data_IF_661376156473
#
_entry.id   IF_661376156473
#
_cell.length_a   1.000
_cell.length_b   1.000
_cell.length_c   1.000
_cell.angle_alpha   90.00
_cell.angle_beta   90.00
_cell.angle_gamma   90.00
#
_symmetry.space_group_name_H-M   'P 1'
#
loop_
_entity.id
_entity.type
_entity.pdbx_description
1 polymer ?
#
# COMPACT_ATOMS: atom_id res chain seq x y z
N UNK A 1 -9.82 -15.40 -0.82
CA UNK A 1 -9.22 -14.09 -0.57
C UNK A 1 -10.43 -13.05 -0.98
N UNK A 2 -11.16 -12.66 0.31
CA UNK A 2 -12.14 -11.16 -0.29
C UNK A 2 -11.31 -10.32 -0.54
N UNK A 3 -12.01 -9.42 -1.74
CA UNK A 3 -11.56 -7.75 -1.98
C UNK A 3 -12.73 -6.66 -1.89
N UNK A 4 -12.39 -5.56 -1.91
CA UNK A 4 -13.46 -4.42 -1.97
C UNK A 4 -13.69 -4.33 -3.65
N UNK A 5 -15.14 -4.57 -3.81
CA UNK A 5 -15.97 -3.97 -5.29
C UNK A 5 -16.88 -3.47 -4.71
N UNK A 6 -17.36 -2.39 -5.44
CA UNK A 6 -18.32 -1.57 -5.32
C UNK A 6 -19.66 -2.85 -6.24
N UNK A 7 -20.71 -2.83 -5.26
CA UNK A 7 -22.09 -3.33 -5.45
C UNK A 7 -23.27 -2.66 -6.55
N UNK A 8 -22.95 -0.80 -6.14
CA UNK A 8 -23.58 0.16 -6.11
C UNK A 8 -23.11 1.41 -6.68
N UNK A 9 -23.96 2.53 -7.15
CA UNK A 9 -23.57 3.58 -6.57
C UNK A 9 -22.56 4.40 -5.66
N UNK A 10 -23.62 4.00 -4.74
CA UNK A 10 -23.24 4.31 -3.03
C UNK A 10 -22.70 3.35 -2.47
N UNK A 11 -22.33 2.00 -2.55
CA UNK A 11 -22.83 0.78 -1.46
C UNK A 11 -21.30 0.14 -2.18
N UNK A 12 -20.45 -0.42 -1.17
CA UNK A 12 -19.38 -1.51 -1.48
C UNK A 12 -19.41 -2.57 -0.51
N UNK A 13 -19.14 -3.28 -1.08
CA UNK A 13 -18.61 -5.03 -0.30
C UNK A 13 -16.86 -5.24 -0.47
N UNK A 14 -16.88 -4.97 0.95
CA UNK A 14 -15.16 -5.49 1.83
C UNK A 14 -15.27 -7.47 1.65
N UNK A 15 -15.90 -8.11 1.20
CA UNK A 15 -16.04 -9.36 1.31
C UNK A 15 -15.93 -9.84 -0.02
N UNK A 16 -16.20 -8.79 -1.26
CA UNK A 16 -16.70 -9.46 -2.30
C UNK A 16 -15.34 -10.24 -2.90
N UNK A 17 -15.49 -11.38 -4.37
CA UNK A 17 -14.95 -11.88 -4.42
C UNK A 17 -13.59 -11.67 -4.89
N UNK A 18 -12.31 -11.91 -5.51
CA UNK A 18 -11.57 -11.56 -6.12
C UNK A 18 -11.24 -12.34 -7.71
N UNK A 19 -10.11 -11.88 -8.05
CA UNK A 19 -10.13 -12.18 -9.64
C UNK A 19 -10.20 -13.91 -9.99
N UNK A 20 -9.83 -14.73 -9.22
CA UNK A 20 -9.90 -16.13 -8.86
C UNK A 20 -11.36 -16.49 -9.36
N UNK A 21 -12.35 -15.31 -8.54
CA UNK A 21 -13.60 -15.39 -8.76
C UNK A 21 -14.39 -15.95 -7.29
N UNK A 22 -15.74 -15.86 -7.17
CA UNK A 22 -16.17 -16.70 -5.76
C UNK A 22 -16.13 -17.60 -5.31
N UNK A 23 -15.17 -18.55 -5.76
CA UNK A 23 -14.50 -19.56 -5.45
C UNK A 23 -14.13 -20.49 -6.03
N UNK A 24 -12.91 -21.68 -5.64
CA UNK A 24 -12.04 -22.15 -6.81
C UNK A 24 -12.09 -24.07 -5.67
N UNK A 25 -12.83 -24.70 -6.70
CA UNK A 25 -12.50 -26.23 -6.25
C UNK A 25 -11.63 -26.85 -7.44
N UNK A 26 -10.61 -27.26 -6.18
CA UNK A 26 -9.68 -28.30 -6.53
C UNK A 26 -9.93 -29.49 -6.71
N UNK A 27 -9.83 -30.11 -8.01
CA UNK A 27 -9.89 -32.28 -7.49
C UNK A 27 -8.80 -32.82 -7.63
N UNK A 28 -8.58 -34.01 -7.46
CA UNK A 28 -7.35 -34.89 -7.56
C UNK A 28 -7.55 -35.22 -8.46
N UNK A 29 -8.19 -34.98 -9.59
CA UNK A 29 -7.98 -35.33 -11.17
C UNK A 29 -7.19 -34.37 -11.98
N UNK A 30 -6.92 -33.25 -11.40
CA UNK A 30 -6.63 -32.39 -12.23
C UNK A 30 -7.20 -31.17 -12.54
N UNK A 31 -8.41 -31.37 -12.36
CA UNK A 31 -9.36 -30.30 -13.21
C UNK A 31 -9.70 -29.03 -11.66
N UNK A 32 -9.31 -27.87 -11.88
CA UNK A 32 -9.99 -27.22 -11.27
C UNK A 32 -10.77 -26.10 -12.05
N UNK A 33 -11.98 -26.10 -11.09
CA UNK A 33 -13.30 -25.49 -11.41
C UNK A 33 -13.03 -23.73 -10.77
N UNK A 34 -13.33 -22.97 -11.81
CA UNK A 34 -13.30 -21.38 -10.97
C UNK A 34 -14.89 -21.15 -11.04
N UNK A 35 -15.38 -20.16 -10.47
CA UNK A 35 -16.84 -19.56 -10.11
C UNK A 35 -16.90 -18.21 -10.42
N UNK A 36 -17.25 -17.96 -11.71
CA UNK A 36 -17.80 -16.64 -12.25
C UNK A 36 -18.44 -15.97 -11.35
N UNK A 37 -18.62 -14.29 -11.41
CA UNK A 37 -19.53 -13.36 -10.73
C UNK A 37 -21.21 -14.03 -10.81
N UNK A 38 -21.59 -14.70 -12.09
CA UNK A 38 -22.53 -15.31 -12.25
C UNK A 38 -22.87 -16.63 -11.61
N UNK A 39 -21.75 -17.01 -10.89
CA UNK A 39 -21.61 -18.40 -10.07
C UNK A 39 -21.71 -19.99 -11.26
N UNK A 40 -21.16 -19.05 -12.83
CA UNK A 40 -20.92 -20.09 -13.52
C UNK A 40 -19.89 -20.73 -13.40
N UNK A 41 -19.81 -22.07 -14.25
CA UNK A 41 -17.99 -22.58 -13.87
C UNK A 41 -17.07 -22.70 -14.88
N UNK A 42 -16.12 -22.40 -14.56
CA UNK A 42 -14.84 -21.76 -15.49
C UNK A 42 -14.04 -23.64 -15.48
N UNK A 43 -13.15 -24.15 -16.03
CA UNK A 43 -13.00 -25.47 -16.13
C UNK A 43 -11.39 -25.39 -16.37
N UNK A 44 -10.62 -25.64 -15.54
CA UNK A 44 -8.88 -25.79 -16.21
C UNK A 44 -8.08 -26.80 -15.73
N UNK A 45 -8.06 -27.59 -16.81
CA UNK A 45 -7.27 -28.65 -16.59
C UNK A 45 -5.77 -29.03 -16.76
N UNK A 46 -5.46 -29.33 -15.02
CA UNK A 46 -3.87 -28.85 -15.30
C UNK A 46 -3.08 -30.55 -15.06
N UNK A 47 -3.87 -31.28 -15.43
CA UNK A 47 -3.31 -32.21 -15.96
C UNK A 47 -3.24 -32.86 -17.67
N UNK A 48 -3.95 -31.92 -18.23
CA UNK A 48 -4.32 -32.32 -19.76
C UNK A 48 -2.41 -31.87 -20.64
N UNK A 49 -2.94 -32.77 -21.35
CA UNK A 49 -1.89 -32.92 -22.71
C UNK A 49 -1.73 -31.76 -23.89
N UNK A 50 -0.31 -32.17 -23.84
CA UNK A 50 -0.19 -31.34 -25.37
C UNK A 50 -0.82 -31.73 -26.28
N UNK A 51 -1.75 -30.83 -26.80
CA UNK A 51 -2.82 -30.79 -28.18
C UNK A 51 -4.28 -31.70 -27.79
N UNK A 52 -4.17 -31.70 -26.09
CA UNK A 52 -5.58 -31.24 -25.55
C UNK A 52 -6.27 -30.58 -25.50
N UNK A 53 -7.79 -30.49 -25.94
CA UNK A 53 -8.36 -29.71 -25.64
C UNK A 53 -9.83 -29.55 -24.85
N UNK A 54 -10.77 -29.18 -24.24
CA UNK A 54 -11.73 -28.88 -23.83
C UNK A 54 -12.82 -27.98 -23.34
N UNK A 55 -14.29 -28.58 -23.16
CA UNK A 55 -15.11 -27.08 -23.16
C UNK A 55 -14.18 -26.64 -22.14
N UNK A 56 -14.26 -25.48 -21.89
CA UNK A 56 -13.66 -24.84 -20.33
C UNK A 56 -15.20 -23.98 -19.82
N UNK A 57 -15.87 -23.79 -20.68
CA UNK A 57 -17.27 -22.44 -20.01
C UNK A 57 -18.16 -23.10 -21.41
N UNK A 58 -19.01 -22.48 -20.59
CA UNK A 58 -20.67 -22.45 -21.46
C UNK A 58 -21.51 -21.59 -20.74
N UNK A 59 -21.71 -20.34 -21.38
CA UNK A 59 -22.71 -19.51 -21.41
C UNK A 59 -24.21 -20.19 -22.21
N UNK A 60 -25.13 -21.13 -20.83
CA UNK A 60 -26.57 -21.88 -21.64
C UNK A 60 -25.87 -21.76 -23.27
N UNK A 61 -27.46 -21.68 -23.69
CA UNK A 61 -26.96 -22.02 -25.28
C UNK A 61 -26.26 -20.22 -26.46
N UNK A 62 -25.65 -19.72 -26.03
CA UNK A 62 -25.01 -18.97 -26.45
C UNK A 62 -23.98 -18.37 -26.93
N UNK A 63 -23.08 -19.08 -26.15
CA UNK A 63 -21.19 -19.01 -26.13
C UNK A 63 -20.83 -20.64 -25.33
N UNK A 64 -19.70 -20.68 -25.98
CA UNK A 64 -18.83 -22.24 -25.58
C UNK A 64 -17.80 -21.45 -26.15
N UNK A 65 -17.02 -21.99 -24.68
CA UNK A 65 -15.21 -21.63 -24.82
C UNK A 65 -14.98 -22.99 -24.47
N UNK A 66 -13.85 -22.89 -25.52
CA UNK A 66 -12.33 -24.37 -25.62
C UNK A 66 -11.42 -23.88 -25.05
N UNK A 67 -11.25 -24.43 -24.15
CA UNK A 67 -8.87 -24.40 -24.11
C UNK A 67 -8.42 -25.52 -24.62
N UNK A 68 -7.41 -24.92 -24.57
CA UNK A 68 -6.46 -26.07 -25.39
C UNK A 68 -4.97 -25.78 -24.92
N UNK A 69 -4.69 -26.95 -24.89
CA UNK A 69 -2.75 -26.76 -24.69
C UNK A 69 -2.10 -26.85 -26.09
N UNK A 70 -1.52 -25.73 -26.37
CA UNK A 70 -0.99 -25.76 -27.41
C UNK A 70 0.41 -25.37 -27.44
N UNK A 71 1.33 -25.32 -25.97
CA UNK A 71 2.68 -25.56 -25.84
C UNK A 71 3.24 -25.61 -24.73
N UNK A 72 4.14 -26.55 -24.30
CA UNK A 72 4.96 -27.18 -23.30
C UNK A 72 6.06 -26.68 -23.26
N UNK A 73 6.66 -25.95 -22.62
CA UNK A 73 8.35 -25.73 -22.30
C UNK A 73 8.58 -25.28 -20.94
N UNK A 74 9.95 -24.51 -21.16
CA UNK A 74 10.59 -24.03 -19.84
C UNK A 74 10.23 -22.63 -19.91
N UNK A 75 9.93 -22.12 -18.37
CA UNK A 75 9.50 -20.93 -18.51
C UNK A 75 10.46 -20.36 -17.04
N UNK A 76 11.29 -19.34 -17.32
CA UNK A 76 11.74 -18.86 -16.15
C UNK A 76 11.28 -17.12 -15.48
N UNK A 77 10.28 -17.26 -14.29
CA UNK A 77 9.78 -16.46 -13.53
C UNK A 77 10.26 -16.12 -12.05
N UNK A 78 9.97 -15.00 -11.69
CA UNK A 78 10.43 -14.51 -10.38
C UNK A 78 11.77 -15.26 -9.85
N UNK A 79 12.46 -15.28 -11.03
CA UNK A 79 13.95 -16.16 -10.46
C UNK A 79 14.37 -17.53 -10.67
N UNK A 80 12.84 -18.40 -10.58
CA UNK A 80 13.00 -19.65 -10.87
C UNK A 80 12.56 -20.23 -12.65
N UNK A 81 13.23 -21.21 -12.55
CA UNK A 81 13.09 -21.79 -14.05
C UNK A 81 11.84 -23.01 -13.58
N UNK A 82 11.10 -23.40 -14.52
CA UNK A 82 10.29 -24.63 -14.26
C UNK A 82 9.53 -24.83 -15.40
N UNK A 83 9.10 -26.04 -15.75
CA UNK A 83 7.74 -26.77 -17.28
C UNK A 83 6.60 -25.61 -17.07
N UNK A 84 6.25 -25.43 -18.07
CA UNK A 84 5.15 -24.90 -18.03
C UNK A 84 4.00 -25.23 -19.30
N UNK A 85 2.72 -25.09 -19.08
CA UNK A 85 2.11 -25.59 -20.41
C UNK A 85 1.26 -24.28 -20.48
N UNK A 86 0.77 -24.12 -21.75
CA UNK A 86 0.40 -22.48 -22.81
C UNK A 86 -1.00 -22.93 -22.46
N UNK A 87 -1.97 -22.32 -22.37
CA UNK A 87 -3.34 -22.55 -22.89
C UNK A 87 -3.67 -21.33 -23.44
N UNK A 88 -4.52 -21.22 -24.69
CA UNK A 88 -5.47 -20.59 -25.30
C UNK A 88 -7.16 -21.04 -25.50
N UNK A 89 -7.56 -20.03 -25.55
CA UNK A 89 -9.03 -20.10 -25.83
C UNK A 89 -9.77 -19.62 -27.63
N UNK A 90 -10.50 -20.58 -27.82
CA UNK A 90 -11.32 -20.46 -28.61
C UNK A 90 -12.64 -20.14 -28.09
N UNK A 91 -13.60 -19.12 -29.22
CA UNK A 91 -14.85 -19.22 -28.51
C UNK A 91 -16.36 -19.47 -29.77
N UNK A 92 -17.02 -20.08 -29.11
CA UNK A 92 -18.03 -20.51 -30.34
C UNK A 92 -19.24 -20.16 -30.22
N UNK A 93 -19.86 -19.77 -31.27
CA UNK A 93 -21.86 -19.59 -30.96
C UNK A 93 -22.21 -21.19 -30.60
N UNK A 94 -23.29 -20.96 -30.19
CA UNK A 94 -24.10 -22.23 -30.56
C UNK A 94 -24.52 -23.15 -31.45
N UNK A 95 -23.91 -22.95 -33.07
CA UNK A 95 -23.61 -23.33 -33.92
C UNK A 95 -22.17 -23.88 -33.98
N UNK A 96 -21.57 -23.81 -33.44
CA UNK A 96 -19.83 -24.52 -32.74
C UNK A 96 -19.26 -23.52 -34.60
N UNK A 97 -19.47 -22.26 -34.28
CA UNK A 97 -19.42 -21.30 -35.75
C UNK A 97 -17.97 -19.98 -34.70
N UNK A 98 -16.75 -20.54 -35.17
CA UNK A 98 -15.84 -19.62 -34.41
C UNK A 98 -16.18 -17.78 -34.75
N UNK A 99 -16.02 -17.27 -32.91
CA UNK A 99 -17.15 -15.78 -33.05
C UNK A 99 -15.56 -15.16 -32.53
N UNK A 100 -15.46 -13.73 -33.11
CA UNK A 100 -14.05 -12.86 -32.74
C UNK A 100 -14.63 -12.53 -31.13
N UNK A 101 -13.65 -12.94 -30.29
CA UNK A 101 -14.08 -12.26 -28.80
C UNK A 101 -12.64 -12.19 -28.28
N UNK A 102 -12.75 -11.24 -27.26
CA UNK A 102 -11.37 -11.04 -26.59
C UNK A 102 -10.69 -11.65 -25.49
N UNK A 103 -11.00 -12.78 -25.65
CA UNK A 103 -10.28 -14.40 -24.92
C UNK A 103 -9.64 -14.74 -25.51
N UNK A 104 -9.10 -14.66 -27.12
CA UNK A 104 -8.35 -15.64 -28.36
C UNK A 104 -7.25 -14.83 -27.88
N UNK A 105 -7.48 -13.33 -27.73
CA UNK A 105 -5.71 -12.89 -27.55
C UNK A 105 -5.27 -13.01 -25.97
N UNK A 106 -5.85 -13.57 -25.37
CA UNK A 106 -5.19 -13.68 -23.64
C UNK A 106 -4.76 -15.50 -23.99
N UNK A 107 -3.73 -15.38 -22.67
CA UNK A 107 -3.40 -16.56 -22.72
C UNK A 107 -3.38 -16.99 -20.94
N UNK A 108 -3.23 -18.28 -20.65
CA UNK A 108 -2.83 -18.74 -19.63
C UNK A 108 -1.86 -19.39 -19.55
N UNK A 109 -0.80 -19.61 -18.23
CA UNK A 109 0.31 -20.08 -18.37
C UNK A 109 0.12 -21.04 -17.12
N UNK A 110 0.64 -22.51 -17.12
CA UNK A 110 0.76 -22.92 -15.93
C UNK A 110 1.72 -24.05 -15.81
N UNK A 111 2.25 -23.19 -14.11
CA UNK A 111 3.63 -23.88 -13.78
C UNK A 111 3.37 -25.42 -13.08
N UNK A 112 4.46 -26.25 -13.53
CA UNK A 112 3.70 -27.75 -13.05
C UNK A 112 4.03 -27.74 -11.52
N UNK A 113 5.24 -26.89 -10.60
CA UNK A 113 4.71 -26.68 -9.57
C UNK A 113 4.73 -25.56 -9.15
N UNK A 114 4.23 -24.46 -9.64
CA UNK A 114 3.82 -23.05 -9.23
C UNK A 114 2.46 -22.45 -8.80
N UNK A 115 1.84 -23.67 -9.68
CA UNK A 115 0.48 -23.19 -10.57
C UNK A 115 -0.25 -22.03 -11.52
N UNK A 116 -0.75 -21.00 -11.35
CA UNK A 116 -0.69 -19.82 -11.84
C UNK A 116 -0.02 -19.32 -12.34
N UNK A 117 0.91 -18.90 -13.56
CA UNK A 117 2.01 -17.67 -13.95
C UNK A 117 1.16 -16.38 -14.63
N UNK A 118 0.61 -16.97 -15.71
CA UNK A 118 -0.30 -15.75 -16.24
C UNK A 118 -1.54 -16.58 -16.11
N UNK A 119 -2.58 -15.14 -16.30
CA UNK A 119 -3.86 -16.26 -16.46
C UNK A 119 -4.75 -14.60 -16.03
N UNK A 120 -6.18 -14.72 -16.59
CA UNK A 120 -7.33 -13.78 -16.92
C UNK A 120 -8.00 -13.81 -15.63
N UNK A 121 -8.82 -12.57 -15.42
CA UNK A 121 -10.02 -12.81 -14.46
C UNK A 121 -10.86 -13.75 -14.26
N UNK A 122 -11.11 -14.52 -13.66
CA UNK A 122 -12.14 -15.57 -13.76
C UNK A 122 -13.52 -15.16 -12.98
N UNK A 123 -13.50 -14.03 -12.33
CA UNK A 123 -14.65 -13.44 -11.99
C UNK A 123 -15.30 -12.53 -13.23
N UNK A 124 -15.00 -12.15 -13.67
CA UNK A 124 -15.46 -11.21 -15.47
C UNK A 124 -15.28 -12.51 -16.28
N UNK A 125 -14.85 -13.95 -16.40
CA UNK A 125 -15.36 -14.82 -17.46
C UNK A 125 -16.59 -15.05 -18.02
N UNK A 126 -16.79 -15.20 -19.46
CA UNK A 126 -15.35 -14.68 -20.45
C UNK A 126 -15.38 -13.39 -20.86
N UNK A 127 -16.60 -12.21 -20.51
CA UNK A 127 -16.65 -11.36 -21.19
C UNK A 127 -15.90 -9.82 -20.15
N UNK A 128 -15.67 -9.36 -20.60
CA UNK A 128 -14.63 -8.26 -19.77
C UNK A 128 -16.77 -7.32 -20.05
N UNK A 129 -16.42 -6.93 -18.05
CA UNK A 129 -17.16 -5.84 -17.82
C UNK A 129 -16.45 -4.69 -18.79
N UNK A 130 -17.13 -3.81 -19.47
CA UNK A 130 -17.13 -2.69 -19.74
C UNK A 130 -17.34 -1.67 -18.30
N UNK A 131 -16.20 -1.42 -17.46
CA UNK A 131 -16.45 -0.25 -16.31
C UNK A 131 -16.89 1.01 -16.85
N UNK A 132 -18.10 1.11 -16.01
CA UNK A 132 -18.62 1.97 -16.29
C UNK A 132 -17.65 3.11 -15.35
N UNK A 133 -17.61 4.60 -15.88
CA UNK A 133 -16.30 5.78 -15.65
C UNK A 133 -16.85 5.70 -14.12
N UNK A 134 -17.61 4.94 -13.02
CA UNK A 134 -17.91 5.08 -11.95
C UNK A 134 -17.18 4.34 -10.85
N UNK A 135 -16.74 2.65 -11.44
CA UNK A 135 -16.25 1.81 -10.62
C UNK A 135 -14.81 1.99 -10.47
N UNK A 136 -14.51 2.36 -9.00
CA UNK A 136 -13.26 2.86 -8.79
C UNK A 136 -12.45 1.15 -8.15
N UNK A 137 -13.09 0.32 -8.22
CA UNK A 137 -13.02 -1.09 -7.09
C UNK A 137 -13.33 -2.01 -8.23
N UNK A 138 -13.84 -2.36 -9.85
CA UNK A 138 -13.81 -3.14 -10.86
C UNK A 138 -12.46 -3.70 -11.31
N UNK A 139 -12.34 -5.26 -10.65
CA UNK A 139 -10.89 -5.71 -11.50
C UNK A 139 -11.09 -5.78 -13.45
N UNK A 140 -10.70 -5.15 -14.02
CA UNK A 140 -10.53 -5.45 -15.15
C UNK A 140 -10.44 -6.31 -15.56
N UNK A 141 -11.37 -7.03 -16.72
CA UNK A 141 -10.60 -8.24 -17.18
C UNK A 141 -9.67 -8.54 -18.45
N UNK A 142 -8.14 -8.60 -17.96
CA UNK A 142 -7.26 -8.18 -18.14
C UNK A 142 -6.25 -9.25 -18.42
N UNK A 143 -5.19 -9.19 -18.52
CA UNK A 143 -4.16 -10.64 -18.57
C UNK A 143 -3.10 -10.19 -17.37
N UNK A 144 -3.58 -10.91 -16.44
CA UNK A 144 -2.19 -10.84 -15.31
C UNK A 144 -1.70 -11.94 -15.08
N UNK A 145 -0.70 -11.72 -14.45
CA UNK A 145 1.36 -12.18 -14.19
C UNK A 145 1.32 -12.07 -13.02
N UNK A 146 1.83 -12.81 -12.03
CA UNK A 146 2.16 -13.57 -10.91
C UNK A 146 3.66 -12.42 -11.24
N UNK A 147 3.32 -11.63 -9.99
CA UNK A 147 4.32 -10.85 -9.55
C UNK A 147 5.19 -11.14 -7.88
N UNK A 148 4.75 -12.38 -7.56
CA UNK A 148 5.35 -12.88 -6.28
C UNK A 148 4.18 -14.08 -5.19
N UNK A 149 5.23 -14.40 -4.67
CA UNK A 149 4.48 -15.70 -3.74
C UNK A 149 5.28 -15.63 -2.45
N UNK A 150 4.47 -16.72 -1.36
CA UNK A 150 4.81 -16.53 0.15
C UNK A 150 5.03 -17.89 0.24
N UNK A 151 5.35 -18.33 -0.88
CA UNK A 151 5.47 -20.10 -0.73
C UNK A 151 5.60 -21.04 -1.49
N UNK A 152 6.97 -21.19 -2.27
CA UNK A 152 7.95 -20.22 -1.51
C UNK A 152 8.22 -18.59 -1.31
N UNK A 153 9.03 -17.98 -0.63
CA UNK A 153 9.26 -16.45 -0.62
C UNK A 153 10.16 -16.24 -1.86
N UNK A 154 9.41 -15.52 -3.18
CA UNK A 154 9.77 -15.19 -4.52
C UNK A 154 9.12 -14.02 -4.90
N UNK A 155 9.74 -13.04 -5.31
CA UNK A 155 9.45 -12.18 -6.24
C UNK A 155 8.71 -10.69 -5.08
N UNK A 156 8.22 -10.19 -5.23
CA UNK A 156 7.20 -9.26 -4.25
C UNK A 156 6.48 -10.20 -3.35
N UNK A 157 7.09 -9.79 -2.37
CA UNK A 157 6.58 -10.48 -1.08
C UNK A 157 5.85 -8.72 -0.10
N UNK A 158 4.36 -9.62 0.70
CA UNK A 158 4.24 -8.51 1.59
C UNK A 158 4.95 -7.64 2.49
N UNK A 159 4.88 -6.66 2.53
CA UNK A 159 6.11 -5.82 3.01
C UNK A 159 5.11 -5.36 4.72
N UNK A 160 5.43 -6.04 5.52
CA UNK A 160 5.16 -6.28 7.26
C UNK A 160 5.92 -4.90 7.92
N UNK A 161 5.16 -4.55 8.93
CA UNK A 161 5.49 -3.51 10.03
C UNK A 161 6.67 -3.76 10.02
N UNK A 162 7.59 -5.01 10.67
CA UNK A 162 8.52 -5.35 11.43
C UNK A 162 9.44 -5.12 10.11
N UNK A 163 9.26 -4.79 8.73
CA UNK A 163 10.22 -4.97 8.37
C UNK A 163 10.13 -3.33 7.66
N UNK A 164 9.26 -2.35 7.48
CA UNK A 164 9.32 -0.83 7.56
C UNK A 164 9.92 -0.49 8.67
N UNK A 165 10.12 -0.63 9.88
CA UNK A 165 10.40 -0.31 10.89
C UNK A 165 11.90 -1.64 11.44
N UNK A 166 12.57 -1.52 10.51
CA UNK A 166 13.50 -2.46 10.64
C UNK A 166 15.06 -1.71 11.21
N UNK A 167 14.96 -0.97 12.13
CA UNK A 167 16.03 0.05 12.40
C UNK A 167 17.04 -1.20 13.20
N UNK A 168 18.22 -0.32 13.29
CA UNK A 168 19.71 -1.27 13.71
C UNK A 168 20.09 -0.48 14.65
N UNK A 169 20.83 -0.87 15.68
CA UNK A 169 21.59 0.65 16.14
C UNK A 169 22.65 0.91 15.44
N UNK A 170 23.31 2.36 15.05
CA UNK A 170 23.32 3.24 14.67
C UNK A 170 22.78 4.26 13.51
N UNK A 171 21.70 3.54 12.68
CA UNK A 171 20.69 3.83 11.48
C UNK A 171 20.64 5.25 12.50
N UNK A 172 20.68 6.40 11.49
CA UNK A 172 20.22 7.63 11.32
C UNK A 172 19.16 8.28 10.24
N UNK A 173 17.90 9.27 11.13
CA UNK A 173 17.12 9.72 9.88
C UNK A 173 16.69 10.82 10.04
N UNK A 174 16.72 11.32 8.90
CA UNK A 174 16.27 13.25 9.00
C UNK A 174 15.11 13.53 8.60
N UNK A 175 14.11 14.21 9.26
CA UNK A 175 12.68 14.11 9.24
C UNK A 175 12.47 15.68 9.54
N UNK A 176 11.58 16.08 8.39
CA UNK A 176 10.75 17.17 8.46
C UNK A 176 9.18 17.21 8.93
N UNK A 177 8.69 17.89 9.54
CA UNK A 177 7.59 18.18 9.66
C UNK A 177 6.75 19.22 9.17
N UNK A 178 5.56 19.36 8.61
CA UNK A 178 5.25 20.57 8.46
C UNK A 178 3.95 20.30 8.82
N UNK A 179 3.02 21.53 9.68
CA UNK A 179 1.23 21.24 9.76
C UNK A 179 1.31 22.86 9.81
N UNK A 180 0.57 23.51 9.15
CA UNK A 180 -0.04 24.83 9.12
C UNK A 180 -1.40 24.94 8.49
N UNK A 181 -1.73 26.28 8.63
CA UNK A 181 -3.55 26.96 8.30
C UNK A 181 -3.28 28.25 8.39
N UNK A 182 -4.12 29.14 7.99
CA UNK A 182 -3.83 30.50 7.94
C UNK A 182 -3.46 30.89 9.41
N UNK A 183 -3.87 30.89 10.82
CA UNK A 183 -3.77 31.18 11.99
C UNK A 183 -2.52 30.61 12.17
N UNK A 184 -1.84 29.48 12.03
CA UNK A 184 -1.45 27.96 13.03
C UNK A 184 -0.04 27.57 11.92
N UNK A 185 0.89 27.59 12.78
CA UNK A 185 1.86 26.90 11.98
C UNK A 185 3.21 25.79 12.27
N UNK A 186 3.00 24.71 12.33
CA UNK A 186 4.27 23.83 13.43
C UNK A 186 5.15 23.51 12.03
N UNK A 187 6.40 23.57 12.19
CA UNK A 187 7.82 22.99 11.50
C UNK A 187 8.31 22.41 12.46
N UNK A 188 8.58 21.61 11.91
CA UNK A 188 9.97 20.48 13.30
C UNK A 188 11.00 19.57 12.05
N UNK A 189 12.29 20.02 12.32
CA UNK A 189 13.06 19.13 11.76
C UNK A 189 14.07 18.50 12.60
N UNK A 190 14.25 17.01 12.49
CA UNK A 190 14.16 15.99 13.68
C UNK A 190 15.54 15.50 12.79
N UNK A 191 16.04 15.18 13.79
CA UNK A 191 16.99 13.63 13.94
C UNK A 191 16.85 12.84 14.71
N UNK A 192 16.89 11.72 14.23
CA UNK A 192 16.87 10.49 14.89
C UNK A 192 18.20 9.64 14.87
N UNK A 193 18.96 9.04 15.71
CA UNK A 193 19.78 7.98 16.22
C UNK A 193 19.60 6.89 17.10
N UNK A 194 19.40 5.94 16.23
CA UNK A 194 18.63 4.59 16.91
C UNK A 194 19.90 4.41 17.77
N UNK A 195 19.75 3.83 19.26
CA UNK A 195 20.77 3.49 19.82
C UNK A 195 20.65 1.86 20.11
N UNK A 196 19.24 1.67 20.88
CA UNK A 196 19.32 0.35 20.78
C UNK A 196 18.00 -0.34 20.41
N UNK A 197 17.88 -1.67 20.21
CA UNK A 197 16.06 -1.80 19.88
C UNK A 197 16.21 -3.07 20.26
N UNK A 198 15.04 -3.37 20.82
CA UNK A 198 14.61 -4.84 21.46
C UNK A 198 13.07 -5.25 20.39
N UNK A 199 13.10 -6.59 20.14
CA UNK A 199 11.55 -7.05 19.93
C UNK A 199 11.44 -7.45 21.03
N UNK A 200 9.39 -7.21 20.99
CA UNK A 200 8.81 -8.14 21.69
C UNK A 200 7.97 -9.00 20.69
N UNK A 201 6.77 -9.57 20.64
CA UNK A 201 6.60 -10.72 19.63
C UNK A 201 5.41 -9.71 18.93
N UNK A 202 4.48 -8.93 19.78
CA UNK A 202 3.82 -7.32 19.10
C UNK A 202 4.19 -6.30 19.30
N UNK A 203 5.34 -5.63 19.46
CA UNK A 203 5.94 -4.66 19.34
C UNK A 203 7.39 -4.48 19.14
N UNK A 204 8.12 -3.58 18.90
CA UNK A 204 9.45 -2.77 18.37
C UNK A 204 9.48 -1.79 19.44
N UNK A 205 11.04 -1.85 20.16
CA UNK A 205 11.48 -0.63 21.31
C UNK A 205 12.64 -0.48 20.75
N UNK A 206 13.02 1.16 20.87
CA UNK A 206 14.26 1.44 20.23
C UNK A 206 14.32 2.47 21.92
N UNK A 207 15.49 2.74 21.90
CA UNK A 207 15.90 3.96 22.61
C UNK A 207 16.63 4.94 21.23
N UNK A 208 16.23 6.39 21.16
CA UNK A 208 16.53 6.92 20.45
C UNK A 208 16.99 8.26 20.86
N UNK A 209 18.22 8.66 20.43
CA UNK A 209 18.55 9.84 20.53
C UNK A 209 18.13 10.77 19.36
N UNK A 210 17.24 12.09 19.94
CA UNK A 210 16.92 12.72 19.39
C UNK A 210 17.05 14.16 19.39
N UNK A 211 17.67 14.83 18.12
CA UNK A 211 17.85 16.13 18.24
C UNK A 211 16.93 16.91 17.17
N UNK A 212 15.99 17.79 18.03
CA UNK A 212 14.82 18.41 16.97
C UNK A 212 14.74 20.05 16.99
N UNK A 213 14.46 20.81 16.28
CA UNK A 213 14.37 21.76 16.26
C UNK A 213 13.00 22.03 15.75
N UNK A 214 12.32 22.91 16.27
CA UNK A 214 10.76 23.17 16.29
C UNK A 214 10.30 24.71 15.91
N UNK A 215 9.27 24.81 15.13
CA UNK A 215 8.69 26.55 15.33
C UNK A 215 7.50 26.16 15.43
N UNK A 216 6.95 27.07 16.03
CA UNK A 216 5.30 27.37 16.27
C UNK A 216 4.69 28.69 16.08
N UNK A 217 3.85 28.92 15.24
CA UNK A 217 2.67 30.48 15.10
C UNK A 217 1.75 29.79 15.73
N UNK A 218 1.18 30.98 16.68
CA UNK A 218 -0.17 30.50 17.48
C UNK A 218 -1.60 31.33 16.71
N UNK A 219 -0.56 32.42 15.64
CA UNK A 219 -1.35 33.41 15.01
C UNK A 219 -1.40 34.63 15.32
N UNK A 220 -0.40 34.70 16.38
CA UNK A 220 -0.31 35.82 17.10
C UNK A 220 1.63 36.11 17.19
N UNK A 221 2.14 35.06 17.88
CA UNK A 221 3.51 34.52 18.12
C UNK A 221 4.02 33.44 17.24
N UNK A 222 5.49 33.76 17.45
CA UNK A 222 6.31 32.94 16.83
C UNK A 222 7.41 32.40 18.60
N UNK A 223 6.83 30.55 18.92
CA UNK A 223 7.80 29.98 19.73
C UNK A 223 9.06 29.13 18.84
N UNK A 224 10.16 29.43 19.49
CA UNK A 224 10.87 28.53 18.64
C UNK A 224 11.80 27.17 20.17
N UNK A 225 11.90 26.50 19.21
CA UNK A 225 12.43 25.14 20.82
C UNK A 225 13.47 24.86 19.80
N UNK A 226 14.63 24.20 21.05
CA UNK A 226 15.50 23.29 20.38
C UNK A 226 15.79 22.08 21.57
N UNK A 227 15.51 21.12 20.77
CA UNK A 227 16.07 19.67 21.80
C UNK A 227 16.56 18.99 21.51
N UNK A 228 17.44 18.49 22.61
CA UNK A 228 18.39 17.44 22.46
C UNK A 228 18.09 16.16 23.74
N UNK A 229 17.49 14.77 23.30
CA UNK A 229 17.16 14.25 24.70
C UNK A 229 17.63 12.51 23.99
N UNK A 230 16.62 11.80 25.02
CA UNK A 230 16.90 10.19 24.35
C UNK A 230 15.70 9.93 25.01
N UNK A 231 15.10 9.36 23.89
CA UNK A 231 13.22 9.05 24.30
C UNK A 231 13.41 7.40 23.20
N UNK A 232 12.35 6.79 24.17
CA UNK A 232 11.93 5.31 24.04
C UNK A 232 10.81 5.30 22.79
N UNK A 233 10.92 5.03 21.42
CA UNK A 233 9.90 4.70 21.00
C UNK A 233 9.28 3.28 21.00
N UNK A 234 7.67 3.29 20.39
CA UNK A 234 7.51 1.62 20.93
C UNK A 234 6.90 1.48 19.25
N UNK A 235 6.90 1.20 18.95
CA UNK A 235 6.08 0.56 16.87
C UNK A 235 5.62 -0.55 17.60
N UNK A 236 4.10 -0.66 17.68
CA UNK A 236 3.14 -2.01 17.69
C UNK A 236 2.90 -2.12 16.27
N UNK A 237 3.34 -3.79 16.43
CA UNK A 237 2.51 -4.87 15.06
C UNK A 237 1.67 -4.73 15.11
N UNK A 238 0.95 -4.11 13.88
CA UNK A 238 -0.04 -4.11 14.10
C UNK A 238 -0.69 -5.13 12.85
N UNK A 239 -1.28 -5.89 13.14
CA UNK A 239 -1.50 -7.58 12.21
C UNK A 239 -2.81 -6.77 10.53
N UNK A 240 -3.58 -5.42 10.81
CA UNK A 240 -4.03 -5.11 9.74
C UNK A 240 -2.91 -4.18 9.04
N UNK A 241 -2.02 -3.75 9.31
CA UNK A 241 -0.57 -3.25 8.46
C UNK A 241 -0.25 -4.77 7.31
N UNK A 242 -0.03 -6.01 8.21
CA UNK A 242 0.64 -7.14 7.70
C UNK A 242 -0.40 -7.57 6.37
N UNK A 243 -1.65 -7.54 6.58
CA UNK A 243 -2.79 -8.25 5.47
C UNK A 243 -2.11 -7.72 3.94
N UNK A 244 -2.10 -8.55 2.95
CA UNK A 244 -2.14 -8.53 1.82
C UNK A 244 -2.76 -6.86 1.16
N UNK A 245 -2.11 -6.74 -0.35
CA UNK A 245 -2.05 -5.15 -1.09
C UNK A 245 -4.02 -5.62 -1.59
N UNK A 246 -5.09 -4.76 -0.96
CA UNK A 246 -6.10 -4.86 -1.76
C UNK A 246 -6.92 -6.30 -0.48
N UNK A 247 -6.47 -6.78 0.41
CA UNK A 247 -7.16 -7.06 1.37
C UNK A 247 -7.78 -6.22 2.04
N UNK A 248 -9.07 -6.07 2.27
CA UNK A 248 -9.51 -5.33 3.16
C UNK A 248 -9.11 -5.57 4.85
N UNK A 249 -9.39 -4.19 5.27
CA UNK A 249 -9.15 -4.61 6.41
C UNK A 249 -10.46 -3.35 7.27
N UNK A 250 -10.87 -4.16 8.46
CA UNK A 250 -11.91 -3.29 9.17
C UNK A 250 -12.11 -3.57 10.58
N UNK A 251 -12.19 -2.23 11.17
CA UNK A 251 -12.54 -2.37 12.71
C UNK A 251 -13.96 -2.42 13.28
N UNK A 252 -14.81 -2.63 11.89
CA UNK A 252 -15.96 -2.30 11.99
C UNK A 252 -16.89 -0.99 12.34
N UNK A 253 -16.39 0.23 12.03
CA UNK A 253 -16.86 1.39 11.90
C UNK A 253 -16.03 1.89 10.57
N UNK A 254 -14.67 1.83 10.53
CA UNK A 254 -14.02 2.01 8.99
C UNK A 254 -13.78 1.09 8.52
N UNK A 255 -13.58 0.58 7.19
CA UNK A 255 -12.60 -0.34 6.07
C UNK A 255 -11.96 0.69 5.41
N UNK A 256 -10.71 -0.02 4.71
CA UNK A 256 -9.73 0.35 3.72
C UNK A 256 -8.64 -1.04 3.24
N UNK A 257 -8.04 -0.30 2.50
CA UNK A 257 -7.08 -1.57 1.92
C UNK A 257 -5.94 -0.86 1.97
N UNK A 258 -4.83 -1.98 2.62
CA UNK A 258 -3.70 -1.40 1.49
C UNK A 258 -2.97 -1.36 0.17
N UNK A 259 -2.25 -0.62 -0.48
CA UNK A 259 -1.71 -0.43 -1.27
C UNK A 259 -0.30 -0.73 -1.19
N UNK A 260 0.51 -1.50 -2.12
CA UNK A 260 1.96 -1.69 -2.41
C UNK A 260 2.67 -1.61 -3.88
N UNK A 261 3.47 -0.27 -3.41
CA UNK A 261 4.61 -0.09 -4.63
C UNK A 261 6.00 -0.90 -5.07
N UNK A 262 5.80 -1.85 -6.00
CA UNK A 262 7.13 -2.26 -6.08
C UNK A 262 8.48 -1.79 -7.20
N UNK A 263 9.10 -0.99 -5.66
CA UNK A 263 10.24 -0.17 -5.94
C UNK A 263 11.36 -0.75 -5.90
N UNK A 264 12.80 -0.15 -5.99
CA UNK A 264 13.79 -0.41 -5.68
C UNK A 264 13.47 -1.00 -3.67
N UNK A 265 13.08 0.14 -3.04
CA UNK A 265 12.46 0.02 -2.02
C UNK A 265 11.16 -0.05 -2.09
N UNK A 266 10.49 -1.19 -1.45
CA UNK A 266 9.10 -1.20 -1.98
C UNK A 266 8.76 -0.50 -0.51
N UNK A 267 7.35 0.01 -0.81
CA UNK A 267 6.88 0.83 0.13
C UNK A 267 5.52 0.37 0.30
N UNK A 268 4.93 0.56 1.12
CA UNK A 268 3.54 -0.16 1.32
C UNK A 268 2.88 1.45 2.03
N UNK A 269 1.46 1.71 1.68
CA UNK A 269 0.65 2.77 2.06
C UNK A 269 -0.75 2.17 2.43
N UNK A 270 -1.24 3.47 3.23
CA UNK A 270 -2.88 3.23 3.92
C UNK A 270 -3.67 3.10 2.46
N UNK A 271 -4.94 3.06 1.77
CA UNK A 271 -5.99 3.62 0.70
C UNK A 271 -6.84 4.22 1.34
N UNK A 272 -6.71 5.04 2.51
CA UNK A 272 -7.68 5.67 3.12
C UNK A 272 -8.57 6.97 2.31
N UNK A 273 -7.56 7.66 1.27
CA UNK A 273 -8.63 8.26 0.54
C UNK A 273 -9.23 8.33 -0.65
N UNK A 274 -8.38 6.49 -0.88
CA UNK A 274 -9.39 6.32 -2.60
C UNK A 274 -10.11 4.81 -1.77
N UNK A 275 -10.27 4.76 -0.54
CA UNK A 275 -10.47 3.26 0.19
C UNK A 275 -10.98 3.50 1.46
N UNK A 276 -11.00 4.10 2.19
CA UNK A 276 -11.81 4.43 2.90
C UNK A 276 -13.51 4.76 2.85
N UNK A 277 -13.54 3.30 3.88
CA UNK A 277 -15.28 3.13 3.64
C UNK A 277 -16.02 3.08 4.99
N UNK A 278 -17.07 3.78 5.17
CA UNK A 278 -17.75 3.47 6.92
C UNK A 278 -18.93 3.14 6.50
N UNK A 279 -19.66 2.34 7.35
CA UNK A 279 -21.02 1.56 7.47
C UNK A 279 -21.68 2.75 7.14
N UNK A 280 -22.15 2.89 6.07
CA UNK A 280 -23.57 2.90 5.15
C UNK A 280 -25.28 2.93 6.35
N UNK A 281 -25.83 3.81 5.26
CA UNK A 281 -27.29 3.60 6.29
C UNK A 281 -27.99 2.14 6.04
N UNK A 282 -27.79 1.40 4.85
CA UNK A 282 -27.92 0.48 3.64
C UNK A 282 -27.80 -1.13 4.17
N UNK A 283 -26.97 -1.71 5.09
CA UNK A 283 -25.95 -2.26 5.37
C UNK A 283 -25.31 -2.84 4.72
N UNK A 284 -24.47 -1.69 4.14
CA UNK A 284 -23.23 -1.43 3.07
C UNK A 284 -21.77 -0.34 3.50
N UNK A 285 -20.81 -0.71 2.72
CA UNK A 285 -20.12 0.14 2.79
C UNK A 285 -20.35 1.08 2.60
N UNK A 286 -20.36 2.52 2.29
CA UNK A 286 -20.28 3.91 1.58
C UNK A 286 -18.24 4.52 1.17
N UNK A 287 -18.32 5.30 0.28
CA UNK A 287 -17.37 5.97 0.03
C UNK A 287 -17.14 7.19 1.12
N UNK A 288 -15.81 7.15 1.37
CA UNK A 288 -15.70 8.37 2.84
C UNK A 288 -15.14 9.54 1.82
N UNK A 289 -15.96 10.95 1.66
CA UNK A 289 -15.66 11.93 1.52
C UNK A 289 -15.09 13.10 2.48
N UNK A 290 -13.54 12.96 2.55
CA UNK A 290 -12.67 13.97 3.17
C UNK A 290 -13.15 15.15 2.81
N UNK A 291 -13.22 16.62 3.07
CA UNK A 291 -12.70 17.88 2.81
C UNK A 291 -11.79 17.78 4.01
N UNK A 292 -10.89 18.62 3.02
CA UNK A 292 -9.25 18.90 3.74
C UNK A 292 -7.97 18.16 3.47
N UNK A 293 -7.16 17.91 4.24
CA UNK A 293 -5.67 17.55 3.90
C UNK A 293 -5.71 16.09 4.47
N UNK A 294 -6.18 15.50 3.74
CA UNK A 294 -6.19 13.87 4.32
C UNK A 294 -4.92 12.94 3.60
N UNK A 295 -3.61 12.46 3.68
CA UNK A 295 -3.03 11.83 3.13
C UNK A 295 -2.30 10.32 3.80
N UNK A 296 -2.65 9.65 2.97
CA UNK A 296 -2.42 7.90 3.33
C UNK A 296 -1.17 7.41 4.06
N UNK A 297 0.07 8.56 3.62
CA UNK A 297 1.01 7.75 4.41
C UNK A 297 1.75 6.84 4.03
N UNK A 298 3.10 6.97 3.26
CA UNK A 298 4.01 6.31 2.69
C UNK A 298 4.90 5.23 3.71
N UNK A 299 4.95 3.94 4.15
CA UNK A 299 5.70 3.43 4.66
C UNK A 299 6.59 2.41 3.66
N UNK A 300 8.11 2.77 3.76
CA UNK A 300 9.10 2.46 3.25
C UNK A 300 10.22 0.73 3.98
N UNK A 301 10.31 0.05 3.31
CA UNK A 301 10.92 -0.86 4.13
C UNK A 301 12.31 -0.48 4.31
N UNK A 302 13.00 -0.59 5.81
CA UNK A 302 13.39 -0.35 6.55
C UNK A 302 13.88 1.36 6.51
N UNK A 303 12.61 2.29 6.33
CA UNK A 303 12.86 3.60 6.78
C UNK A 303 11.92 3.95 7.45
N UNK A 304 11.08 3.60 7.90
CA UNK A 304 9.49 3.26 8.54
C UNK A 304 8.97 4.29 8.39
N UNK A 305 7.79 5.37 8.93
CA UNK A 305 6.51 5.90 8.05
C UNK A 305 5.93 6.29 9.27
N UNK A 306 4.57 6.80 8.78
CA UNK A 306 4.16 7.14 7.32
C UNK A 306 4.90 8.23 7.39
N UNK A 307 5.16 8.78 5.84
CA UNK A 307 5.79 9.91 5.29
C UNK A 307 4.70 10.42 4.39
N UNK A 308 4.42 11.70 4.40
CA UNK A 308 3.55 12.34 3.35
C UNK A 308 3.39 13.51 3.17
N UNK A 309 2.46 14.07 2.30
CA UNK A 309 2.31 15.68 2.02
C UNK A 309 1.17 15.85 0.96
N UNK A 310 0.22 17.12 2.06
CA UNK A 310 -0.70 17.24 0.83
C UNK A 310 -0.84 18.66 1.60
N UNK A 311 -1.70 19.76 0.68
CA UNK A 311 -1.50 20.72 0.38
C UNK A 311 -2.85 20.63 0.14
N UNK A 312 -4.13 21.58 0.89
CA UNK A 312 -5.68 21.76 0.55
C UNK A 312 -6.15 23.18 0.95
N UNK A 313 -6.41 24.46 0.04
CA UNK A 313 -6.27 25.26 0.42
C UNK A 313 -4.73 26.27 1.18
N UNK A 314 -5.71 26.37 2.50
CA UNK A 314 -4.58 27.18 2.86
C UNK A 314 -3.77 26.04 4.05
N UNK A 315 -4.27 24.72 3.85
CA UNK A 315 -3.68 23.53 4.57
C UNK A 315 -2.84 22.73 4.26
N UNK A 316 -1.29 23.16 4.94
CA UNK A 316 -0.33 22.26 4.49
C UNK A 316 0.09 21.27 5.72
N UNK A 317 -0.10 19.61 5.26
CA UNK A 317 0.26 19.11 6.16
C UNK A 317 1.36 18.32 5.54
N UNK A 318 2.98 17.66 6.30
CA UNK A 318 3.99 16.88 5.36
C UNK A 318 4.56 16.37 6.75
N UNK A 319 5.25 15.04 6.60
CA UNK A 319 6.61 14.69 6.77
C UNK A 319 6.77 13.86 6.33
N UNK A 320 8.46 14.42 5.94
CA UNK A 320 9.26 14.02 4.77
C UNK A 320 10.43 13.47 4.77
N UNK A 321 10.57 12.23 4.84
CA UNK A 321 12.79 12.09 5.17
C UNK A 321 13.38 12.82 3.88
N UNK A 322 14.47 13.77 4.31
CA UNK A 322 14.86 14.44 3.91
C UNK A 322 16.43 14.18 4.03
N UNK A 323 16.73 12.90 4.67
CA UNK A 323 17.99 12.10 4.70
C UNK A 323 18.38 11.10 5.63
N UNK A 324 19.21 9.92 5.26
CA UNK A 324 19.00 8.67 5.85
C UNK A 324 20.68 8.25 5.90
N UNK A 325 21.20 7.71 6.77
CA UNK A 325 21.97 6.46 6.83
C UNK A 325 21.83 5.25 7.80
N UNK A 326 22.00 4.05 6.62
CA UNK A 326 21.51 3.16 7.41
C UNK A 326 22.31 1.75 6.47
N UNK A 327 22.84 1.41 7.66
CA UNK A 327 24.48 0.41 7.51
C UNK A 327 25.22 1.03 6.14
N UNK A 328 25.03 0.20 5.27
CA UNK A 328 25.74 1.14 4.02
C UNK A 328 25.46 1.78 3.01
N UNK A 329 23.74 1.80 3.34
CA UNK A 329 22.45 2.74 2.33
C UNK A 329 22.83 4.08 3.15
N UNK A 330 23.00 5.33 1.87
CA UNK A 330 23.16 6.64 2.45
C UNK A 330 22.03 7.75 1.42
N UNK A 331 21.53 8.49 1.69
CA UNK A 331 20.29 9.49 0.63
C UNK A 331 20.51 10.71 1.35
N UNK A 332 20.13 11.20 0.81
CA UNK A 332 19.76 12.99 0.57
C UNK A 332 20.76 14.09 1.30
N UNK A 333 20.26 14.43 2.01
CA UNK A 333 20.95 15.90 2.82
C UNK A 333 21.31 15.82 3.95
N UNK A 334 22.13 15.39 4.87
CA UNK A 334 21.75 15.74 6.31
C UNK A 334 21.37 17.31 6.96
N UNK A 335 20.44 17.50 7.69
CA UNK A 335 19.94 18.44 8.29
C UNK A 335 21.07 18.80 9.49
N UNK A 336 21.62 20.05 9.19
CA UNK A 336 22.59 20.79 9.92
C UNK A 336 21.89 21.69 11.12
N UNK A 337 21.66 21.36 12.36
CA UNK A 337 21.96 22.46 12.86
C UNK A 337 22.75 23.17 13.54
N UNK A 338 22.82 24.46 12.66
CA UNK A 338 24.10 25.45 12.76
C UNK A 338 24.09 25.96 14.72
N UNK A 339 25.17 25.82 15.34
CA UNK A 339 24.93 26.65 16.18
C UNK A 339 25.38 28.05 16.18
N UNK A 340 24.41 29.52 16.41
CA UNK A 340 24.55 30.62 16.03
C UNK A 340 25.70 30.95 16.21
N UNK A 341 26.05 31.57 15.46
CA UNK A 341 27.58 32.21 15.52
C UNK A 341 27.22 33.73 15.88
N UNK A 342 27.53 33.99 16.72
CA UNK A 342 27.27 35.33 17.05
C UNK A 342 26.48 36.56 16.14
N UNK A 343 24.97 36.64 16.16
CA UNK A 343 24.46 37.63 15.21
C UNK A 343 23.63 38.34 16.28
N UNK A 344 24.11 39.47 15.74
CA UNK A 344 23.40 41.03 15.89
C UNK A 344 22.32 40.75 17.42
N UNK A 345 22.38 41.22 18.73
CA UNK A 345 21.69 40.76 20.45
C UNK A 345 21.35 41.90 20.27
N UNK A 346 19.61 41.76 19.32
CA UNK A 346 18.76 43.38 19.06
C UNK A 346 17.39 42.47 19.79
N UNK A 347 17.70 41.07 19.91
CA UNK A 347 16.04 40.39 19.92
C UNK A 347 15.93 40.13 21.42
N UNK A 348 15.05 40.40 22.55
CA UNK A 348 14.80 40.00 23.63
C UNK A 348 14.51 38.55 23.84
N UNK A 349 15.85 37.97 24.48
CA UNK A 349 15.91 36.37 24.55
C UNK A 349 15.29 36.24 25.99
N UNK A 350 13.90 35.42 25.91
CA UNK A 350 13.69 35.50 27.32
C UNK A 350 14.32 33.33 27.27
N UNK A 351 14.79 32.82 28.89
CA UNK A 351 15.30 31.46 28.79
C UNK A 351 14.68 30.85 30.00
N UNK A 352 14.03 30.24 29.81
CA UNK A 352 13.44 29.13 30.83
C UNK A 352 13.23 27.65 30.83
N UNK A 353 13.13 26.60 32.25
CA UNK A 353 13.92 27.03 33.27
C UNK A 353 15.24 27.13 33.12
N UNK A 354 15.55 28.37 34.53
CA UNK A 354 16.92 28.39 34.52
C UNK A 354 17.22 28.36 36.38
N UNK A 355 17.95 27.58 37.09
CA UNK A 355 18.44 26.57 36.35
C UNK A 355 17.87 25.54 35.69
N UNK A 356 18.21 24.43 34.68
CA UNK A 356 17.37 23.45 33.90
C UNK A 356 17.23 21.86 34.81
N UNK A 357 16.70 21.56 35.53
CA UNK A 357 16.83 20.21 35.93
C UNK A 357 16.07 18.92 35.12
N UNK A 358 15.40 19.42 34.24
CA UNK A 358 15.46 18.17 33.37
C UNK A 358 15.30 18.58 31.72
N UNK A 359 16.61 18.68 31.53
CA UNK A 359 17.47 19.17 29.65
C UNK A 359 16.34 19.94 29.21
N UNK A 360 14.91 20.18 29.44
CA UNK A 360 14.59 21.10 28.81
C UNK A 360 14.84 22.42 28.33
N UNK A 361 15.38 23.02 27.55
CA UNK A 361 15.49 24.97 27.61
C UNK A 361 14.90 24.97 26.61
N UNK A 362 13.72 26.02 27.12
CA UNK A 362 13.21 26.98 26.06
C UNK A 362 13.78 28.63 26.31
N UNK A 363 14.05 28.79 24.30
CA UNK A 363 14.60 29.96 24.46
C UNK A 363 13.35 30.67 23.51
N UNK A 364 12.71 31.43 24.04
CA UNK A 364 11.65 32.73 23.11
C UNK A 364 12.66 33.88 22.66
N UNK A 365 12.44 34.05 21.38
CA UNK A 365 12.66 35.03 20.43
C UNK A 365 11.72 35.99 20.13
N UNK A 366 11.75 37.00 20.61
CA UNK A 366 9.88 37.86 20.29
C UNK A 366 10.73 38.78 19.02
N UNK A 367 10.07 38.69 17.62
CA UNK A 367 9.95 39.34 16.78
C UNK A 367 8.47 39.35 16.22
N UNK A 368 8.32 41.07 15.83
CA UNK A 368 7.24 41.40 15.75
C UNK A 368 7.35 41.77 13.99
N UNK A 369 6.20 40.60 13.54
CA UNK A 369 5.74 41.00 12.25
C UNK A 369 4.31 41.44 11.52
N UNK A 370 4.20 41.76 11.13
CA UNK A 370 2.43 42.77 10.75
C UNK A 370 2.62 41.29 9.35
N UNK A 371 1.23 40.50 9.60
CA UNK A 371 0.59 40.19 8.49
C UNK A 371 -0.07 40.36 7.69
N UNK A 372 -0.70 40.57 6.47
CA UNK A 372 -1.66 40.07 5.71
C UNK A 372 -2.48 39.14 6.00
N UNK A 373 -3.56 39.69 6.16
CA UNK A 373 -4.96 39.18 6.85
C UNK A 373 -5.16 37.64 5.50
N UNK A 374 -5.82 36.88 5.46
CA UNK A 374 -6.31 36.21 4.73
C UNK A 374 -7.69 35.85 3.63
#
# INVERSE_FOLDING_TARGET
MPNIRQVSEDCVDILSPSWHGDRVIIKDNGDNLFFNKNNDTITIKTSALLDEDWQAYVLEDSLIVYAAVYNVDTLTFLGINDSVKYLSFNVFDENMIDIEHPLESKQLILSKNYGLVETVSFYHFPYSNTISDYHTYDIAFDQMVIIGMNKPDLGVTNLTKREVFDFQPGDELHITYENSFCTYSNIQDIIYIYLERNDSGDSIYYDVKRTMFQQIFNGEDYNTYFIDDTIQEIIAIDTSFNKLPDQAVSDGSIAYTNFMVNAARPLKSYNLQYAGLIVGESDCWELIFWDGCESTGDYFKGLGGPYYQCTYGTEVKKRRLQYYNIGDDEWGNPIIFTKLENGDASSNINIFPNPVKDDIISIFINNSFDFATC
#
